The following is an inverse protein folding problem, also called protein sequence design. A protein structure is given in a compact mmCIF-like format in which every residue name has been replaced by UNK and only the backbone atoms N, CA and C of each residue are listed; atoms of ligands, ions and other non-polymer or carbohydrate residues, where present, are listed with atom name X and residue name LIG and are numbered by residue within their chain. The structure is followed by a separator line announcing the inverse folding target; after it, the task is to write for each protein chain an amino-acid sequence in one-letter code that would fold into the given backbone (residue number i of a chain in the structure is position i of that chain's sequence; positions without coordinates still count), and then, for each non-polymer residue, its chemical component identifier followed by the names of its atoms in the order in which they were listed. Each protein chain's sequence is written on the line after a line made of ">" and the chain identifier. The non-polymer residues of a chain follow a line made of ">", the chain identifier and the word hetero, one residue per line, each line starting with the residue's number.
data_IF_798834770007
#
_entry.id   IF_798834770007
#
_cell.length_a   1.000
_cell.length_b   1.000
_cell.length_c   1.000
_cell.angle_alpha   90.00
_cell.angle_beta   90.00
_cell.angle_gamma   90.00
#
_symmetry.space_group_name_H-M   'P 1'
#
loop_
_entity.id
_entity.type
_entity.pdbx_description
1 polymer ?
#
# COMPACT_ATOMS: atom_id res chain seq x y z
N UNK A 1 3.51 -23.03 1.21
CA UNK A 1 4.51 -21.59 1.84
C UNK A 1 3.71 -20.03 1.65
N UNK A 2 3.84 -19.35 3.28
CA UNK A 2 3.05 -17.96 3.09
C UNK A 2 3.73 -16.97 2.66
N UNK A 3 3.33 -16.35 1.61
CA UNK A 3 3.59 -15.32 1.14
C UNK A 3 3.66 -13.79 1.61
N UNK A 4 4.40 -12.82 1.53
CA UNK A 4 4.04 -11.74 1.93
C UNK A 4 2.55 -10.94 1.64
N UNK A 5 2.28 -11.28 0.64
CA UNK A 5 0.48 -11.05 -0.06
C UNK A 5 -0.28 -11.87 0.83
N UNK A 6 -0.05 -12.62 0.81
CA UNK A 6 -1.03 -13.56 2.06
C UNK A 6 -0.85 -13.37 3.53
N UNK A 7 0.31 -12.72 4.09
CA UNK A 7 0.18 -12.06 5.08
C UNK A 7 -0.71 -10.96 5.34
N UNK A 8 -0.01 -9.93 4.02
CA UNK A 8 -0.90 -8.71 3.81
C UNK A 8 -2.69 -9.18 4.23
N UNK A 9 -3.07 -10.15 3.66
CA UNK A 9 -4.18 -9.99 3.31
C UNK A 9 -4.98 -10.54 4.71
N UNK A 10 -4.20 -11.98 5.23
CA UNK A 10 -4.77 -12.08 6.32
C UNK A 10 -4.61 -11.04 7.49
N UNK A 11 -3.77 -9.77 7.66
CA UNK A 11 -3.99 -9.27 8.47
C UNK A 11 -4.81 -8.18 8.22
N UNK A 12 -5.16 -7.62 6.77
CA UNK A 12 -6.07 -7.01 6.45
C UNK A 12 -7.59 -7.20 6.71
N UNK A 13 -6.97 -8.50 6.93
CA UNK A 13 -9.07 -9.08 7.53
C UNK A 13 -8.99 -8.95 8.72
N UNK A 14 -8.25 -8.80 9.38
CA UNK A 14 -8.53 -8.97 11.43
C UNK A 14 -8.69 -7.09 11.61
N UNK A 15 -7.26 -6.62 11.05
CA UNK A 15 -7.56 -5.42 11.46
C UNK A 15 -6.75 -4.21 10.62
N UNK A 16 -7.40 -3.01 10.22
CA UNK A 16 -6.42 -2.33 9.12
C UNK A 16 -6.21 -0.98 10.32
N UNK A 17 -4.86 -0.50 10.40
CA UNK A 17 -4.44 0.53 11.53
C UNK A 17 -3.58 2.01 10.08
N UNK A 18 -3.71 2.67 10.05
CA UNK A 18 -3.11 3.51 9.50
C UNK A 18 -2.56 4.66 10.38
N UNK A 19 -0.69 4.69 9.86
CA UNK A 19 -0.09 4.86 10.80
C UNK A 19 -0.18 6.78 10.11
N UNK A 20 -0.17 7.98 11.28
CA UNK A 20 -0.04 9.04 11.46
C UNK A 20 0.34 9.79 9.59
N UNK A 21 1.56 9.23 9.16
CA UNK A 21 2.09 9.62 7.67
C UNK A 21 1.25 9.15 6.94
N UNK A 22 0.75 7.83 7.33
CA UNK A 22 -0.81 7.72 6.11
C UNK A 22 -1.72 8.47 5.99
N UNK A 23 -2.04 8.41 7.37
CA UNK A 23 -3.64 9.16 7.22
C UNK A 23 -3.33 10.97 6.69
N UNK A 24 -1.70 11.60 7.12
CA UNK A 24 -1.45 13.03 6.87
C UNK A 24 -1.25 13.22 4.87
N UNK A 25 -1.01 11.61 4.63
CA UNK A 25 -0.68 11.66 3.02
C UNK A 25 -1.91 11.29 2.36
N UNK A 26 -2.56 10.82 2.63
CA UNK A 26 -4.01 10.31 2.23
C UNK A 26 -4.66 11.36 1.92
N UNK A 27 -5.25 12.00 3.16
CA UNK A 27 -5.80 13.64 3.20
C UNK A 27 -5.25 14.83 2.15
N UNK A 28 -4.25 14.80 1.69
CA UNK A 28 -3.60 15.91 1.00
C UNK A 28 -4.62 16.46 -0.43
N UNK A 29 -4.83 17.49 -0.42
CA UNK A 29 -6.14 17.96 -1.39
C UNK A 29 -5.74 17.03 -2.63
N UNK A 30 -4.47 17.06 -3.05
CA UNK A 30 -4.17 16.81 -4.43
C UNK A 30 -4.83 15.34 -4.57
N UNK A 31 -4.96 14.71 -3.68
CA UNK A 31 -5.17 13.20 -3.39
C UNK A 31 -6.67 12.56 -2.76
N UNK A 32 -7.03 12.97 -1.66
CA UNK A 32 -7.80 12.46 -1.29
C UNK A 32 -7.94 11.11 -1.40
N UNK A 33 -7.02 9.94 -0.97
CA UNK A 33 -7.42 8.52 -0.98
C UNK A 33 -8.34 8.31 0.08
N UNK A 34 -9.46 7.87 -0.41
CA UNK A 34 -9.84 7.31 1.42
C UNK A 34 -10.08 5.93 1.83
N UNK A 35 -10.00 5.60 3.04
CA UNK A 35 -9.63 4.12 3.69
C UNK A 35 -10.32 2.88 2.59
N UNK A 36 -11.12 3.10 1.95
CA UNK A 36 -12.06 2.12 1.09
C UNK A 36 -11.28 1.93 0.29
N UNK A 37 -10.45 3.12 -0.50
CA UNK A 37 -9.61 2.57 -1.42
C UNK A 37 -8.48 2.04 -1.37
N UNK A 38 -7.72 2.22 0.27
CA UNK A 38 -6.77 1.55 0.46
C UNK A 38 -6.63 0.23 0.30
N UNK A 39 -8.04 -0.68 1.16
CA UNK A 39 -8.43 -1.37 1.67
C UNK A 39 -8.66 -2.17 0.55
N UNK A 40 -9.21 -1.23 -0.75
CA UNK A 40 -9.04 -2.27 -1.68
C UNK A 40 -7.88 -2.36 -2.21
N UNK A 41 -6.96 -2.20 -2.62
CA UNK A 41 -6.03 -2.20 -2.77
C UNK A 41 -4.67 -3.51 -2.31
N UNK A 42 -5.25 -3.12 -1.03
CA UNK A 42 -4.10 -4.27 0.05
C UNK A 42 -5.02 -5.49 0.22
N UNK A 43 -6.48 -5.87 0.05
CA UNK A 43 -6.68 -6.97 -0.66
C UNK A 43 -7.24 -7.01 -1.90
N UNK A 44 -7.01 -6.54 -3.02
CA UNK A 44 -7.16 -7.06 -4.54
C UNK A 44 -6.23 -6.72 -5.34
N UNK A 45 -5.29 -5.58 -4.64
CA UNK A 45 -4.33 -5.25 -5.51
C UNK A 45 -2.96 -6.43 -5.97
N UNK A 46 -1.75 -5.54 -6.53
CA UNK A 46 -0.42 -6.92 -6.62
C UNK A 46 0.83 -5.88 -6.10
N UNK A 47 1.62 -6.98 -5.58
CA UNK A 47 2.83 -6.56 -4.51
C UNK A 47 3.48 -6.41 -6.04
N UNK A 48 4.48 -4.81 -5.85
CA UNK A 48 5.44 -4.19 -6.93
C UNK A 48 7.15 -4.14 -6.33
N UNK A 49 6.95 -4.31 -5.07
CA UNK A 49 8.36 -4.16 -4.25
C UNK A 49 8.26 -4.99 -2.52
N UNK A 50 9.25 -5.62 -2.36
CA UNK A 50 8.67 -6.33 -1.39
C UNK A 50 10.57 -6.22 -0.27
N UNK A 51 10.19 -5.09 1.10
CA UNK A 51 11.20 -5.13 2.11
C UNK A 51 11.15 -5.68 3.02
N UNK A 52 11.81 -6.79 2.91
CA UNK A 52 12.00 -8.03 4.18
C UNK A 52 12.89 -7.17 4.93
N UNK A 53 13.86 -5.92 4.90
CA UNK A 53 14.83 -5.88 5.83
C UNK A 53 14.18 -4.38 6.10
N UNK A 54 13.31 -4.36 6.05
CA UNK A 54 12.87 -2.71 6.57
C UNK A 54 13.20 -2.89 8.07
N UNK A 55 13.65 -2.33 8.72
CA UNK A 55 13.87 -2.06 10.01
C UNK A 55 12.65 -1.90 11.08
N UNK A 56 11.39 -1.75 10.28
CA UNK A 56 9.89 -1.28 11.35
C UNK A 56 9.31 -2.37 11.03
N UNK A 57 9.83 -3.91 10.51
CA UNK A 57 9.16 -4.96 10.15
C UNK A 57 9.06 -5.36 8.76
N UNK A 58 8.96 -6.50 8.68
CA UNK A 58 8.70 -6.78 6.97
C UNK A 58 7.47 -5.90 6.24
N UNK A 59 7.72 -5.32 4.72
CA UNK A 59 7.02 -4.23 4.27
C UNK A 59 7.05 -4.52 2.91
N UNK A 60 5.95 -3.75 2.13
CA UNK A 60 5.83 -4.10 0.82
C UNK A 60 4.73 -3.24 0.07
N UNK A 61 5.18 -2.71 -1.15
CA UNK A 61 4.52 -1.70 -1.59
C UNK A 61 3.58 -2.81 -2.53
N UNK A 62 2.31 -2.19 -2.76
CA UNK A 62 0.98 -2.33 -3.55
C UNK A 62 0.32 -1.65 -4.32
N UNK A 63 0.33 -1.86 -5.86
CA UNK A 63 -0.72 -1.03 -6.42
C UNK A 63 -2.31 -1.89 -6.55
N UNK A 64 -2.78 -1.05 -6.75
CA UNK A 64 -4.51 -1.08 -7.39
C UNK A 64 -4.83 -0.15 -7.63
N UNK A 65 -5.99 -0.48 -8.81
CA UNK A 65 -6.84 0.87 -9.64
C UNK A 65 -8.06 0.74 -9.03
N UNK A 66 -8.29 1.31 -7.49
CA UNK A 66 -9.45 1.76 -6.94
C UNK A 66 -10.31 2.92 -7.43
N UNK A 67 -11.59 2.56 -7.81
CA UNK A 67 -12.52 3.68 -8.69
C UNK A 67 -11.82 4.05 -10.14
N UNK A 68 -11.02 2.99 -10.49
CA UNK A 68 -10.00 3.61 -11.84
C UNK A 68 -9.26 4.41 -11.42
N UNK A 69 -8.46 4.81 -10.54
CA UNK A 69 -7.31 5.48 -10.51
C UNK A 69 -6.15 4.62 -9.97
N UNK A 70 -4.65 4.76 -10.32
CA UNK A 70 -4.05 4.08 -9.71
C UNK A 70 -3.44 4.42 -8.38
N UNK A 71 -3.36 3.40 -7.49
CA UNK A 71 -3.03 3.75 -5.73
C UNK A 71 -1.85 2.78 -5.48
N UNK A 72 -1.20 3.67 -4.91
CA UNK A 72 0.20 2.54 -4.12
C UNK A 72 0.16 2.78 -2.72
N UNK A 73 -0.06 1.66 -2.12
CA UNK A 73 -0.03 1.68 -0.67
C UNK A 73 1.20 0.57 -0.37
N UNK A 74 2.03 1.32 0.84
CA UNK A 74 3.42 0.81 1.61
C UNK A 74 2.56 0.03 2.61
N UNK A 75 2.84 -1.37 3.11
CA UNK A 75 1.68 -1.58 4.26
C UNK A 75 3.04 -2.41 4.79
N UNK A 76 2.70 -2.93 6.27
CA UNK A 76 3.33 -4.24 6.61
C UNK A 76 2.57 -4.86 7.27
N UNK A 77 2.27 -5.82 7.54
CA UNK A 77 1.71 -7.52 8.03
C UNK A 77 2.16 -7.64 9.29
N UNK A 78 1.22 -6.99 10.32
CA UNK A 78 1.84 -7.43 11.98
C UNK A 78 1.07 -8.78 12.41
N UNK A 79 1.47 -9.02 13.30
CA UNK A 79 0.53 -10.08 14.15
C UNK A 79 -0.90 -10.27 14.01
N UNK A 80 -1.48 -8.77 14.26
CA UNK A 80 -2.97 -8.60 14.42
C UNK A 80 -3.69 -7.80 13.63
N UNK A 81 -2.65 -6.82 13.19
CA UNK A 81 -2.98 -5.93 12.13
C UNK A 81 -2.29 -5.48 11.13
N UNK A 82 -2.91 -5.21 10.40
CA UNK A 82 -1.88 -4.48 9.00
C UNK A 82 -1.63 -3.17 9.24
N UNK A 83 -0.41 -2.20 9.33
CA UNK A 83 0.28 -1.38 9.51
C UNK A 83 0.20 -0.42 7.88
N UNK A 84 -0.68 0.53 7.63
CA UNK A 84 -0.54 1.19 6.90
C UNK A 84 0.70 2.09 6.85
N UNK A 85 1.45 1.95 6.17
CA UNK A 85 2.59 3.31 6.18
C UNK A 85 2.72 4.40 5.36
N UNK A 86 2.14 4.14 4.21
CA UNK A 86 2.08 5.34 3.65
C UNK A 86 0.95 5.09 2.04
N UNK A 87 0.52 5.86 1.53
CA UNK A 87 -0.79 5.70 0.37
C UNK A 87 -0.33 6.97 -0.19
N UNK A 88 -0.20 6.72 -1.63
CA UNK A 88 -0.10 7.98 -2.64
C UNK A 88 -0.75 7.41 -4.06
N UNK A 89 -1.14 8.59 -5.13
CA UNK A 89 -0.94 8.55 -6.87
C UNK A 89 0.46 8.43 -7.00
N UNK A 90 0.53 7.07 -7.62
CA UNK A 90 1.97 7.16 -8.53
C UNK A 90 2.25 8.35 -9.31
N UNK A 91 3.40 8.81 -9.72
CA UNK A 91 3.82 10.15 -10.33
C UNK A 91 4.40 9.46 -11.64
N UNK A 92 3.79 9.78 -12.68
CA UNK A 92 4.75 9.60 -14.26
C UNK A 92 6.25 9.89 -14.25
N UNK A 93 6.51 10.92 -13.93
CA UNK A 93 8.34 11.42 -13.58
C UNK A 93 8.99 10.38 -12.60
N UNK A 94 8.72 9.68 -11.94
CA UNK A 94 8.89 8.70 -11.32
C UNK A 94 9.01 7.46 -11.23
N UNK A 95 7.75 7.15 -11.94
CA UNK A 95 7.13 5.26 -12.46
C UNK A 95 6.96 5.39 -13.73
N UNK A 96 6.98 4.26 -14.12
CA UNK A 96 6.75 4.09 -15.88
C UNK A 96 5.32 4.21 -15.90
N UNK A 97 4.80 4.18 -17.57
CA UNK A 97 3.80 4.42 -17.44
C UNK A 97 2.49 3.76 -17.14
N UNK A 98 2.68 2.38 -17.21
CA UNK A 98 2.09 1.52 -16.34
C UNK A 98 2.00 1.72 -14.38
N UNK A 99 3.07 2.46 -14.18
CA UNK A 99 2.90 2.56 -12.46
C UNK A 99 3.90 1.77 -11.61
N UNK A 100 3.74 0.89 -12.37
CA UNK A 100 4.69 -0.72 -11.96
C UNK A 100 6.09 -0.88 -11.66
N UNK A 101 6.83 -0.06 -12.07
CA UNK A 101 8.57 -0.09 -11.88
C UNK A 101 8.49 1.65 -11.99
N UNK A 102 9.57 1.51 -10.77
CA UNK A 102 10.66 3.26 -11.41
C UNK A 102 11.24 3.33 -12.16
N UNK A 103 11.26 4.66 -12.27
CA UNK A 103 11.61 5.36 -13.88
C UNK A 103 12.99 5.60 -13.32
N UNK A 104 13.77 5.45 -14.07
CA UNK A 104 15.82 5.89 -13.62
C UNK A 104 15.93 7.42 -13.93
#
# INVERSE_FOLDING_TARGET
>A
MTTVLDRVRTAARTRVLYLPHAVKQMALPERLISAAEVEDVVLHGEILEDYPEDVRGHSCLLMGTPRGRPVHVVCSPRAEYLAIITAYLPDLAKWSPDFRRRSD
#
